data_IF_776099420990
#
_entry.id   IF_776099420990
#
_cell.length_a   1.000
_cell.length_b   1.000
_cell.length_c   1.000
_cell.angle_alpha   90.00
_cell.angle_beta   90.00
_cell.angle_gamma   90.00
#
_symmetry.space_group_name_H-M   'P 1'
#
loop_
_entity.id
_entity.type
_entity.pdbx_description
1 polymer ?
#
# COMPACT_ATOMS: atom_id res chain seq x y z
N UNK A 1 -19.56 2.81 -5.74
CA UNK A 1 -18.99 2.30 -4.55
C UNK A 1 -18.02 1.57 -4.45
N UNK A 2 -18.99 -0.02 -4.96
CA UNK A 2 -17.89 -1.05 -5.06
C UNK A 2 -16.24 -0.97 -5.95
N UNK A 3 -15.98 0.21 -7.28
CA UNK A 3 -14.76 0.37 -7.47
C UNK A 3 -13.50 0.95 -6.44
N UNK A 4 -14.10 1.52 -5.68
CA UNK A 4 -14.01 2.53 -4.27
C UNK A 4 -13.27 1.61 -3.64
N UNK A 5 -14.10 0.43 -3.15
CA UNK A 5 -13.51 -0.10 -2.01
C UNK A 5 -12.42 -0.80 -2.04
N UNK A 6 -12.40 -1.95 -3.92
CA UNK A 6 -11.52 -2.74 -4.64
C UNK A 6 -10.37 -1.60 -4.42
N UNK A 7 -10.47 -0.34 -4.67
CA UNK A 7 -9.03 0.51 -4.87
C UNK A 7 -8.30 0.49 -3.73
N UNK A 8 -9.36 0.48 -2.69
CA UNK A 8 -8.64 0.90 -1.41
C UNK A 8 -8.22 -0.39 -0.32
N UNK A 9 -8.90 -1.09 -0.77
CA UNK A 9 -8.20 -2.90 -0.70
C UNK A 9 -7.16 -3.11 -1.23
N UNK A 10 -6.81 -2.95 -2.02
CA UNK A 10 -5.63 -2.87 -3.46
C UNK A 10 -4.73 -2.13 -2.59
N UNK A 11 -5.24 -0.48 -2.09
CA UNK A 11 -4.21 0.42 -1.71
C UNK A 11 -3.33 -0.36 -0.63
N UNK A 12 -4.23 -1.34 0.70
CA UNK A 12 -3.40 -1.44 1.59
C UNK A 12 -3.02 -2.97 1.76
N UNK A 13 -3.02 -3.58 1.14
CA UNK A 13 -2.75 -4.73 0.53
C UNK A 13 -0.91 -4.25 -0.30
N UNK A 14 -1.12 -3.05 -1.06
CA UNK A 14 -0.11 -2.89 -1.69
C UNK A 14 1.10 -2.10 -0.14
N UNK A 15 0.26 -1.34 0.81
CA UNK A 15 0.90 -0.59 1.73
C UNK A 15 1.69 -1.90 2.57
N UNK A 16 0.56 -2.54 3.00
CA UNK A 16 1.55 -4.03 3.77
C UNK A 16 2.16 -4.73 3.01
N UNK A 17 2.73 -5.01 1.59
CA UNK A 17 3.73 -5.25 0.78
C UNK A 17 4.74 -4.31 0.72
N UNK A 18 4.51 -2.94 1.34
CA UNK A 18 5.87 -2.31 1.04
C UNK A 18 6.10 -2.08 2.55
N UNK A 19 5.42 -2.02 3.65
CA UNK A 19 6.44 -2.35 5.26
C UNK A 19 7.01 -3.84 5.34
N UNK A 20 6.17 -4.98 4.75
CA UNK A 20 7.16 -6.18 4.59
C UNK A 20 8.29 -6.30 4.05
N UNK A 21 8.48 -5.75 2.88
CA UNK A 21 9.64 -5.38 2.23
C UNK A 21 10.83 -4.69 2.71
N UNK A 22 10.00 -3.52 3.20
CA UNK A 22 10.81 -2.44 4.05
C UNK A 22 11.78 -3.52 5.61
N UNK A 23 11.00 -3.97 6.24
CA UNK A 23 11.46 -4.65 7.41
C UNK A 23 12.63 -6.19 6.81
N UNK A 24 12.12 -6.64 5.47
CA UNK A 24 13.04 -7.70 4.86
C UNK A 24 14.64 -6.84 4.46
N UNK A 25 14.52 -5.75 4.09
CA UNK A 25 15.72 -5.01 3.80
C UNK A 25 16.50 -4.22 4.40
N UNK A 26 15.71 -4.00 5.66
CA UNK A 26 16.55 -3.01 6.39
C UNK A 26 16.73 -3.52 7.48
N UNK A 27 17.70 -3.95 8.01
CA UNK A 27 18.49 -4.55 9.21
C UNK A 27 17.87 -3.34 10.43
N UNK A 28 18.00 -2.12 10.23
CA UNK A 28 17.63 -1.13 11.35
C UNK A 28 15.62 -1.12 11.45
N UNK A 29 14.98 -2.04 10.50
CA UNK A 29 13.79 -1.41 10.75
C UNK A 29 12.97 -2.90 11.30
N UNK A 30 12.76 -2.85 12.45
CA UNK A 30 11.98 -3.68 13.26
C UNK A 30 10.57 -3.54 13.20
N UNK A 31 9.91 -4.76 12.32
CA UNK A 31 8.42 -4.40 12.16
C UNK A 31 7.57 -5.60 13.19
N UNK A 32 6.78 -5.19 13.75
CA UNK A 32 6.27 -6.15 15.04
C UNK A 32 4.48 -6.04 14.65
N UNK A 33 3.90 -7.04 14.68
CA UNK A 33 2.55 -7.41 14.37
C UNK A 33 1.33 -6.11 14.65
N UNK A 34 1.85 -5.58 16.68
CA UNK A 34 1.05 -4.15 16.80
C UNK A 34 0.67 -3.11 15.34
N UNK A 35 2.98 -2.51 15.46
CA UNK A 35 2.98 -1.70 14.56
C UNK A 35 2.51 -1.61 13.00
N UNK A 36 2.19 -3.00 12.54
CA UNK A 36 1.98 -3.24 11.32
C UNK A 36 0.62 -3.27 11.26
N UNK A 37 -0.27 -3.58 12.02
CA UNK A 37 -2.09 -3.13 12.30
C UNK A 37 -1.83 -1.76 12.21
N UNK A 38 -1.26 -1.15 12.99
CA UNK A 38 -1.35 0.43 13.51
C UNK A 38 -1.33 1.35 11.76
N UNK A 39 -0.06 0.94 11.24
CA UNK A 39 0.30 1.54 10.22
C UNK A 39 -0.80 1.22 8.72
N UNK A 40 -1.10 0.27 9.01
CA UNK A 40 -2.58 -0.02 8.03
C UNK A 40 -3.58 0.61 8.22
N UNK A 41 -4.06 0.87 9.46
CA UNK A 41 -5.15 1.61 10.02
C UNK A 41 -4.92 3.18 9.32
N UNK A 42 -3.58 3.69 9.84
CA UNK A 42 -3.27 5.02 9.08
C UNK A 42 -3.31 4.97 7.49
N UNK A 43 -2.42 4.31 7.03
CA UNK A 43 -2.75 4.14 5.54
C UNK A 43 -4.29 4.04 5.30
N UNK A 44 -5.08 3.57 5.61
CA UNK A 44 -6.89 3.44 5.55
C UNK A 44 -7.10 4.65 5.77
N UNK A 45 -7.14 5.24 6.85
CA UNK A 45 -7.37 6.39 7.33
C UNK A 45 -7.00 7.81 6.15
N UNK A 46 -6.00 7.79 6.13
CA UNK A 46 -4.95 8.56 4.59
C UNK A 46 -5.61 8.14 3.40
N UNK A 47 -5.83 7.21 2.86
CA UNK A 47 -6.46 7.12 1.77
C UNK A 47 -7.68 7.38 1.60
N UNK A 48 -8.61 7.49 2.69
CA UNK A 48 -9.62 7.81 2.97
C UNK A 48 -10.05 9.55 2.95
N UNK A 49 -8.80 10.20 3.28
CA UNK A 49 -8.89 11.57 3.26
C UNK A 49 -8.17 11.58 1.68
N UNK A 50 -7.55 11.21 1.33
CA UNK A 50 -6.53 11.16 -0.03
C UNK A 50 -7.41 10.70 -1.03
N UNK A 51 -8.26 9.67 -0.77
CA UNK A 51 -9.31 9.58 -2.20
C UNK A 51 -9.70 10.71 -2.51
N UNK A 52 -10.52 11.53 -2.07
CA UNK A 52 -11.29 12.69 -2.66
C UNK A 52 -10.33 13.77 -2.45
N UNK A 53 -9.52 14.07 -2.39
CA UNK A 53 -8.21 14.83 -2.38
C UNK A 53 -7.56 15.02 -4.10
N UNK A 54 -7.26 13.61 -3.88
CA UNK A 54 -6.77 12.97 -5.33
C UNK A 54 -7.59 13.23 -6.46
N UNK A 55 -9.00 12.91 -6.63
CA UNK A 55 -9.53 13.12 -7.42
C UNK A 55 -9.73 14.71 -7.85
N UNK A 56 -9.62 15.34 -6.57
CA UNK A 56 -9.29 17.03 -6.84
C UNK A 56 -7.91 17.77 -7.35
N UNK A 57 -7.21 16.74 -6.75
CA UNK A 57 -5.59 17.17 -7.56
C UNK A 57 -5.37 16.70 -8.59
N UNK A 58 -5.65 15.94 -9.69
CA UNK A 58 -5.56 15.11 -11.03
C UNK A 58 -5.74 16.10 -12.15
N UNK A 59 -7.26 16.75 -11.01
CA UNK A 59 -7.73 17.72 -12.69
C UNK A 59 -6.92 18.75 -12.58
N UNK A 60 -6.15 19.29 -11.85
CA UNK A 60 -5.04 20.45 -11.72
C UNK A 60 -3.62 19.99 -12.11
N UNK A 61 -3.35 19.10 -12.64
CA UNK A 61 -2.15 18.66 -13.54
C UNK A 61 -0.79 18.74 -12.43
N UNK A 62 -0.92 18.18 -11.47
CA UNK A 62 0.27 18.52 -10.17
C UNK A 62 0.65 16.85 -9.80
N UNK A 63 1.35 16.12 -11.12
CA UNK A 63 1.50 14.90 -10.75
C UNK A 63 2.26 14.58 -9.79
N UNK A 64 3.66 15.87 -9.15
CA UNK A 64 4.83 15.73 -8.60
C UNK A 64 3.84 15.90 -7.17
N UNK A 65 3.02 16.54 -7.29
CA UNK A 65 1.99 16.82 -5.57
C UNK A 65 1.07 15.51 -5.05
N UNK A 66 0.70 14.56 -5.86
CA UNK A 66 0.51 13.14 -5.86
C UNK A 66 1.53 12.29 -5.19
N UNK A 67 2.55 12.39 -5.62
CA UNK A 67 4.09 11.43 -5.29
C UNK A 67 4.31 11.92 -4.03
N UNK A 68 4.66 13.62 -4.17
CA UNK A 68 5.08 13.92 -2.47
C UNK A 68 4.02 13.94 -1.28
N UNK A 69 2.82 14.14 -1.56
CA UNK A 69 1.93 13.80 -0.40
C UNK A 69 1.69 12.53 -0.09
N UNK A 70 1.77 11.27 -1.12
CA UNK A 70 2.18 9.73 -0.95
C UNK A 70 3.24 9.62 0.63
N UNK A 71 4.34 10.18 -0.08
CA UNK A 71 5.71 10.13 0.84
C UNK A 71 5.26 10.76 2.45
N UNK A 72 4.85 11.75 2.28
CA UNK A 72 4.25 12.61 3.33
C UNK A 72 3.65 11.81 4.43
N UNK A 73 2.68 10.73 3.82
CA UNK A 73 1.84 10.18 4.30
C UNK A 73 2.35 9.15 4.66
N UNK A 74 3.37 8.21 3.87
CA UNK A 74 4.06 7.10 4.84
C UNK A 74 4.86 7.19 5.82
N UNK A 75 5.77 8.60 5.50
CA UNK A 75 6.50 8.89 6.80
C UNK A 75 5.68 9.09 8.27
N UNK A 76 4.82 9.96 8.06
CA UNK A 76 3.10 10.23 9.27
C UNK A 76 2.86 8.40 9.17
N UNK A 77 2.23 7.65 8.68
CA UNK A 77 2.23 6.61 8.77
C UNK A 77 3.00 5.16 9.99
N UNK A 78 4.09 5.49 9.74
CA UNK A 78 5.87 4.76 9.77
C UNK A 78 5.94 5.56 11.56
N UNK A 79 5.83 7.07 11.47
CA UNK A 79 5.62 7.71 12.45
C UNK A 79 5.03 7.28 13.93
N UNK A 80 3.57 7.69 13.56
CA UNK A 80 2.56 7.27 14.41
C UNK A 80 2.96 5.59 14.68
N UNK A 81 2.76 4.51 13.58
CA UNK A 81 3.24 3.24 14.24
C UNK A 81 4.87 2.74 15.33
N UNK A 82 5.36 3.69 15.30
CA UNK A 82 6.49 3.52 15.79
C UNK A 82 6.56 4.81 17.51
N UNK A 83 5.21 5.21 17.51
CA UNK A 83 5.29 5.51 19.12
C UNK A 83 3.72 4.77 19.90
N UNK A 84 3.19 4.02 19.04
CA UNK A 84 2.24 2.98 19.82
C UNK A 84 2.76 1.58 20.22
N UNK A 85 3.20 1.89 21.16
CA UNK A 85 3.57 0.35 21.75
C UNK A 85 5.51 0.16 21.19
N UNK A 86 5.61 -1.29 21.60
CA UNK A 86 6.82 -1.62 21.05
C UNK A 86 6.80 -2.28 19.49
N UNK A 87 5.69 -1.47 18.58
CA UNK A 87 4.94 -1.58 17.36
C UNK A 87 5.87 -2.30 16.33
N UNK A 88 6.90 -0.94 16.29
CA UNK A 88 7.62 -0.24 15.18
C UNK A 88 9.24 0.06 15.75
N UNK A 89 10.16 -0.66 15.18
CA UNK A 89 11.47 0.12 15.82
C UNK A 89 12.01 0.88 14.49
N UNK A 90 12.52 1.79 14.52
CA UNK A 90 13.44 2.21 13.29
C UNK A 90 14.48 3.04 13.84
N UNK A 91 16.12 2.43 13.95
CA UNK A 91 17.08 2.68 14.48
C UNK A 91 17.92 4.17 13.01
N UNK A 92 17.66 4.98 13.69
CA UNK A 92 18.62 6.10 12.58
C UNK A 92 17.99 6.79 11.70
N UNK A 93 18.39 8.14 11.41
CA UNK A 93 17.81 8.63 10.73
C UNK A 93 17.71 8.12 8.88
N UNK A 94 18.79 7.37 8.42
CA UNK A 94 19.10 6.48 7.03
C UNK A 94 17.75 5.89 7.15
N UNK A 95 17.60 4.69 7.99
CA UNK A 95 16.66 3.90 8.24
C UNK A 95 15.26 4.76 8.28
N UNK A 96 15.22 6.09 9.01
CA UNK A 96 13.85 6.42 8.41
C UNK A 96 13.75 6.67 7.07
N UNK A 97 14.67 7.26 6.88
CA UNK A 97 14.69 7.66 5.22
C UNK A 97 14.43 6.65 4.13
N UNK A 98 15.01 5.87 4.29
CA UNK A 98 15.51 4.51 2.97
C UNK A 98 14.00 3.39 3.81
N UNK A 99 13.10 3.74 4.58
CA UNK A 99 12.16 2.69 5.38
C UNK A 99 10.96 3.37 4.92
N UNK A 100 10.96 5.15 4.65
CA UNK A 100 9.67 5.64 3.97
C UNK A 100 9.88 5.32 2.93
N UNK A 101 11.13 5.93 2.16
CA UNK A 101 11.01 5.48 0.62
C UNK A 101 10.67 4.06 0.01
N UNK A 102 11.37 3.21 0.33
CA UNK A 102 10.82 2.32 0.04
C UNK A 102 9.50 1.46 0.51
N UNK A 103 8.81 1.91 1.51
CA UNK A 103 7.71 1.68 1.81
C UNK A 103 6.74 2.29 0.93
N UNK A 104 6.62 3.53 0.45
CA UNK A 104 6.41 4.42 -0.52
C UNK A 104 6.40 3.73 -2.33
N UNK A 105 7.47 3.38 -2.37
CA UNK A 105 7.92 3.14 -3.61
C UNK A 105 7.43 1.62 -3.90
N UNK A 106 7.55 0.17 -2.58
CA UNK A 106 6.88 -0.35 -3.34
C UNK A 106 5.35 -0.44 -3.08
N UNK A 107 4.66 0.25 -2.36
CA UNK A 107 3.27 0.73 -2.21
C UNK A 107 2.77 0.79 -3.67
N UNK A 108 3.52 1.98 -4.40
CA UNK A 108 2.69 2.43 -5.87
C UNK A 108 3.09 1.22 -6.42
N UNK A 109 4.42 0.32 -7.00
CA UNK A 109 4.74 0.04 -7.68
C UNK A 109 3.66 -1.36 -7.65
N UNK A 110 3.48 -1.52 -6.48
CA UNK A 110 2.40 -3.38 -5.87
C UNK A 110 1.08 -2.29 -6.40
N UNK A 111 0.79 -1.22 -6.19
CA UNK A 111 -1.14 -0.59 -6.40
C UNK A 111 -1.19 -0.71 -7.58
N UNK A 112 -0.18 -0.87 -8.78
CA UNK A 112 -0.11 -0.44 -10.27
C UNK A 112 -0.11 -1.82 -11.04
N UNK A 113 0.48 -2.62 -10.05
CA UNK A 113 0.67 -3.82 -10.70
C UNK A 113 -0.36 -5.19 -9.81
N UNK A 114 -1.00 -4.86 -8.41
CA UNK A 114 -2.02 -5.70 -8.26
C UNK A 114 -3.12 -5.37 -9.00
N UNK A 115 -3.72 -4.90 -9.54
CA UNK A 115 -4.80 -5.16 -10.35
C UNK A 115 -5.06 -5.56 -11.80
N UNK A 116 -3.80 -5.56 -12.57
CA UNK A 116 -3.36 -5.87 -13.59
C UNK A 116 -3.49 -7.82 -13.39
N UNK A 117 -2.83 -8.15 -12.35
CA UNK A 117 -2.84 -9.57 -11.82
C UNK A 117 -4.36 -10.32 -11.29
N UNK A 118 -4.65 -9.37 -10.66
CA UNK A 118 -6.29 -9.95 -10.63
C UNK A 118 -6.97 -9.68 -12.15
N UNK A 119 -7.01 -9.22 -12.89
CA UNK A 119 -7.49 -9.20 -14.18
C UNK A 119 -7.27 -10.88 -14.59
N UNK A 120 -5.92 -10.72 -14.87
CA UNK A 120 -5.32 -11.78 -15.66
C UNK A 120 -5.69 -12.83 -15.31
N UNK A 121 -5.66 -12.83 -13.41
CA UNK A 121 -5.88 -14.31 -12.61
C UNK A 121 -7.74 -14.60 -13.19
N UNK A 122 -8.38 -13.04 -13.06
CA UNK A 122 -10.06 -13.73 -13.54
C UNK A 122 -10.54 -14.17 -14.82
N UNK A 123 -9.61 -13.63 -15.91
CA UNK A 123 -9.75 -14.23 -17.09
C UNK A 123 -9.10 -15.43 -17.65
N UNK A 124 -8.67 -15.96 -16.91
CA UNK A 124 -7.89 -17.20 -16.81
C UNK A 124 -8.87 -18.33 -16.05
N UNK A 125 -9.80 -18.13 -15.20
CA UNK A 125 -10.59 -18.99 -14.52
C UNK A 125 -11.84 -18.93 -15.32
N UNK A 126 -12.23 -17.49 -16.20
CA UNK A 126 -13.39 -17.84 -17.49
C UNK A 126 -13.00 -18.63 -18.41
N UNK A 127 -11.58 -19.14 -18.73
CA UNK A 127 -11.75 -19.70 -19.86
C UNK A 127 -11.13 -20.83 -19.49
N UNK A 128 -10.91 -21.41 -18.28
CA UNK A 128 -10.72 -22.87 -17.76
C UNK A 128 -11.96 -23.81 -17.54
N UNK A 129 -13.11 -22.66 -17.28
CA UNK A 129 -14.47 -23.50 -16.92
C UNK A 129 -15.13 -23.65 -18.37
N UNK A 130 -15.10 -22.30 -19.27
CA UNK A 130 -15.69 -22.72 -20.68
C UNK A 130 -14.62 -24.14 -21.40
N UNK A 131 -13.88 -24.56 -20.82
CA UNK A 131 -13.27 -25.62 -21.74
C UNK A 131 -13.94 -26.81 -20.87
N UNK A 132 -14.43 -26.84 -19.67
CA UNK A 132 -14.82 -27.57 -19.27
C UNK A 132 -15.58 -29.02 -19.65
N UNK A 133 -15.83 -30.22 -20.21
CA UNK A 133 -16.31 -31.26 -20.60
C UNK A 133 -17.93 -31.56 -19.95
N UNK A 134 -18.97 -31.13 -21.15
CA UNK A 134 -20.52 -31.00 -20.25
C UNK A 134 -20.61 -32.35 -19.59
N UNK A 135 -21.28 -32.19 -18.28
CA UNK A 135 -21.89 -33.53 -17.67
C UNK A 135 -22.42 -34.26 -18.35
N UNK A 136 -22.17 -35.37 -18.40
CA UNK A 136 -22.82 -36.39 -19.71
C UNK A 136 -24.13 -37.36 -18.51
#
# INVERSE_FOLDING_TARGET
>A
MIRLLIRAVVYLVSAAIGLIVASAVLDDFHLHAGGFIVALVIFALAQLILGPFIARVVRNNAEALLGGVGLVSTFVALLIASLIGDGLEINGVAAWIAGTVIVWLVTAIATMVVPYLLVKAGVKHVRDDDDAPDPA
#
